data_IF_841087121582
#
_entry.id   IF_841087121582
#
_cell.length_a   1.000
_cell.length_b   1.000
_cell.length_c   1.000
_cell.angle_alpha   90.00
_cell.angle_beta   90.00
_cell.angle_gamma   90.00
#
_symmetry.space_group_name_H-M   'P 1'
#
loop_
_entity.id
_entity.type
_entity.pdbx_description
1 polymer ?
#
# COMPACT_ATOMS: atom_id res chain seq x y z
N UNK A 1 5.93 -69.27 17.62
CA UNK A 1 5.11 -68.15 17.88
C UNK A 1 5.17 -66.68 16.58
N UNK A 2 4.68 -66.77 15.61
CA UNK A 2 5.02 -66.02 14.53
C UNK A 2 4.46 -64.50 14.36
N UNK A 3 4.76 -63.80 14.75
CA UNK A 3 4.36 -62.34 14.62
C UNK A 3 3.94 -61.59 13.57
N UNK A 4 3.48 -61.32 12.73
CA UNK A 4 3.58 -60.80 11.41
C UNK A 4 4.30 -59.52 11.28
N UNK A 5 5.45 -59.86 10.02
CA UNK A 5 5.85 -58.91 9.94
C UNK A 5 5.24 -58.17 8.71
N UNK A 6 3.91 -58.38 8.14
CA UNK A 6 3.53 -57.93 7.31
C UNK A 6 2.47 -56.41 7.53
N UNK A 7 2.41 -56.05 8.78
CA UNK A 7 1.67 -54.90 9.03
C UNK A 7 2.44 -53.28 8.96
N UNK A 8 3.59 -53.79 9.09
CA UNK A 8 4.63 -52.42 8.78
C UNK A 8 5.19 -51.76 7.85
N UNK A 9 5.14 -52.46 6.39
CA UNK A 9 5.52 -51.76 5.32
C UNK A 9 4.37 -50.94 4.86
N UNK A 10 3.14 -51.15 5.09
CA UNK A 10 1.75 -50.88 4.30
C UNK A 10 1.68 -48.92 4.87
N UNK A 11 2.21 -48.71 5.89
CA UNK A 11 2.43 -47.63 6.67
C UNK A 11 3.56 -46.84 6.31
N UNK A 12 4.55 -47.30 5.77
CA UNK A 12 5.57 -46.64 5.31
C UNK A 12 5.27 -46.19 3.86
N UNK A 13 4.31 -46.54 2.96
CA UNK A 13 4.21 -46.26 1.34
C UNK A 13 3.37 -45.11 1.53
N UNK A 14 2.43 -44.85 2.72
CA UNK A 14 1.68 -43.38 2.58
C UNK A 14 2.01 -42.42 3.20
N UNK A 15 3.43 -42.74 3.59
CA UNK A 15 3.99 -41.12 3.71
C UNK A 15 4.85 -40.46 2.74
N UNK A 16 5.30 -40.86 1.43
CA UNK A 16 5.63 -40.51 0.43
C UNK A 16 5.33 -39.86 -0.59
N UNK A 17 3.90 -39.38 -0.65
CA UNK A 17 3.16 -39.32 -1.84
C UNK A 17 2.71 -37.32 -1.61
N UNK A 18 3.33 -36.65 -0.63
CA UNK A 18 2.34 -35.36 -0.25
C UNK A 18 3.32 -34.54 -0.46
N UNK A 19 4.17 -33.99 -1.29
CA UNK A 19 4.97 -33.03 -1.17
C UNK A 19 6.09 -33.54 -3.14
N UNK A 20 6.51 -32.69 -3.84
CA UNK A 20 5.65 -31.05 -3.98
C UNK A 20 5.05 -31.00 -5.71
N UNK A 21 3.97 -30.22 -5.13
CA UNK A 21 3.56 -29.54 -6.48
C UNK A 21 3.27 -27.92 -6.03
N UNK A 22 4.45 -27.38 -6.06
CA UNK A 22 4.08 -26.25 -6.11
C UNK A 22 5.27 -25.18 -6.68
N UNK A 23 5.18 -25.55 -8.25
CA UNK A 23 6.29 -24.57 -8.86
C UNK A 23 4.36 -24.37 -9.61
N UNK A 24 3.74 -23.41 -9.38
CA UNK A 24 2.68 -22.53 -10.05
C UNK A 24 3.62 -21.39 -10.03
N UNK A 25 3.97 -21.21 -11.35
CA UNK A 25 4.36 -20.02 -11.92
C UNK A 25 2.80 -19.27 -12.70
N UNK A 26 3.30 -18.25 -12.61
CA UNK A 26 2.02 -17.36 -12.84
C UNK A 26 1.08 -18.19 -13.85
N UNK A 27 0.07 -18.88 -13.81
CA UNK A 27 -0.65 -19.46 -14.90
C UNK A 27 -1.05 -19.05 -15.72
N UNK A 28 0.03 -18.80 -17.18
CA UNK A 28 -0.16 -18.55 -18.09
C UNK A 28 -1.89 -18.06 -18.22
N UNK A 29 -2.71 -16.82 -18.70
CA UNK A 29 -3.81 -16.36 -18.65
C UNK A 29 -4.48 -17.26 -19.62
N UNK A 30 -5.31 -18.32 -18.91
CA UNK A 30 -6.04 -19.47 -19.58
C UNK A 30 -7.14 -18.85 -20.32
N UNK A 31 -6.81 -18.35 -21.90
CA UNK A 31 -7.52 -17.59 -22.78
C UNK A 31 -6.66 -17.53 -24.09
N UNK A 32 -8.14 -17.26 -25.17
CA UNK A 32 -7.69 -16.60 -26.47
C UNK A 32 -8.32 -15.58 -26.51
N UNK A 33 -7.81 -14.99 -27.78
CA UNK A 33 -7.81 -13.57 -28.42
C UNK A 33 -8.84 -13.88 -29.16
N UNK A 34 -9.55 -12.89 -30.02
CA UNK A 34 -10.58 -13.22 -31.06
C UNK A 34 -9.77 -13.67 -32.16
N UNK A 35 -8.64 -14.44 -32.53
CA UNK A 35 -8.10 -15.10 -33.83
C UNK A 35 -8.19 -16.45 -33.04
N UNK A 36 -8.20 -16.65 -31.69
CA UNK A 36 -8.17 -18.55 -31.25
C UNK A 36 -6.32 -18.23 -31.31
N UNK A 37 -5.64 -17.06 -31.02
CA UNK A 37 -4.20 -17.24 -30.49
C UNK A 37 -4.64 -17.16 -29.00
N UNK A 38 -3.27 -17.77 -28.35
CA UNK A 38 -3.09 -17.88 -26.68
C UNK A 38 -3.35 -16.43 -26.28
N UNK A 39 -3.74 -15.62 -25.62
CA UNK A 39 -3.57 -14.21 -24.96
C UNK A 39 -2.78 -14.33 -23.82
N UNK A 40 -1.70 -14.69 -24.20
CA UNK A 40 -0.12 -14.59 -24.17
C UNK A 40 0.74 -13.49 -24.14
N UNK A 41 0.84 -12.72 -23.33
CA UNK A 41 1.72 -11.01 -24.16
C UNK A 41 3.25 -11.73 -24.51
N UNK A 42 3.83 -12.75 -23.85
CA UNK A 42 4.93 -13.18 -23.85
C UNK A 42 4.61 -13.75 -25.30
N UNK A 43 4.09 -14.56 -26.04
CA UNK A 43 3.89 -14.84 -27.32
C UNK A 43 2.77 -14.59 -28.07
N UNK A 44 2.19 -13.71 -28.11
CA UNK A 44 1.47 -12.87 -28.85
C UNK A 44 1.10 -11.35 -28.57
N UNK A 45 1.49 -10.63 -29.24
CA UNK A 45 1.44 -9.08 -29.75
C UNK A 45 0.29 -8.23 -29.40
N UNK A 46 -1.34 -9.13 -29.74
CA UNK A 46 -2.52 -9.14 -29.46
C UNK A 46 -2.74 -9.35 -28.33
N UNK A 47 -1.98 -9.70 -27.01
CA UNK A 47 -2.96 -10.11 -25.96
C UNK A 47 -3.03 -8.92 -25.40
N UNK A 48 -4.48 -9.30 -24.36
CA UNK A 48 -5.11 -7.92 -24.20
C UNK A 48 -6.40 -8.58 -22.68
N UNK A 49 -5.94 -7.89 -22.39
CA UNK A 49 -6.77 -8.40 -20.64
C UNK A 49 -8.23 -8.44 -20.66
N UNK A 50 -8.76 -8.01 -22.10
CA UNK A 50 -10.06 -7.77 -22.40
C UNK A 50 -10.71 -9.06 -23.30
N UNK A 51 -9.73 -9.92 -23.44
CA UNK A 51 -9.63 -10.87 -24.13
C UNK A 51 -10.13 -12.25 -23.22
N UNK A 52 -10.93 -13.46 -23.48
CA UNK A 52 -10.90 -14.26 -22.63
C UNK A 52 -9.99 -14.98 -21.52
N UNK A 53 -10.55 -14.92 -20.44
CA UNK A 53 -9.04 -15.50 -19.02
C UNK A 53 -8.13 -13.97 -18.91
N UNK A 54 -8.68 -12.72 -19.12
CA UNK A 54 -8.19 -11.51 -18.70
C UNK A 54 -8.95 -11.16 -17.66
N UNK A 55 -7.97 -10.05 -17.12
CA UNK A 55 -8.67 -9.75 -15.74
C UNK A 55 -9.89 -8.19 -16.05
N UNK A 56 -9.95 -7.61 -17.76
CA UNK A 56 -11.04 -6.99 -17.87
C UNK A 56 -12.12 -7.97 -19.14
N UNK A 57 -11.66 -9.61 -19.15
CA UNK A 57 -12.29 -9.92 -19.93
C UNK A 57 -13.97 -9.81 -19.70
N UNK A 58 -15.00 -9.18 -20.49
CA UNK A 58 -16.07 -8.66 -20.45
C UNK A 58 -16.20 -7.23 -20.29
N UNK A 59 -15.85 -6.25 -20.06
CA UNK A 59 -15.07 -4.76 -19.25
C UNK A 59 -14.83 -3.69 -20.31
N UNK A 60 -14.84 -4.64 -21.57
CA UNK A 60 -14.37 -3.33 -23.06
C UNK A 60 -14.94 -3.06 -23.79
N UNK A 61 -15.57 -1.71 -23.10
CA UNK A 61 -16.54 -1.65 -24.24
C UNK A 61 -15.91 -0.37 -24.97
N UNK A 62 -14.86 0.22 -25.07
CA UNK A 62 -14.06 1.09 -24.99
C UNK A 62 -13.04 1.16 -25.51
N UNK A 63 -12.14 2.25 -26.73
CA UNK A 63 -10.92 2.44 -26.93
C UNK A 63 -10.03 2.21 -26.06
N UNK A 64 -10.72 3.18 -25.24
CA UNK A 64 -9.55 3.08 -23.51
C UNK A 64 -9.51 1.86 -22.67
N UNK A 65 -10.68 1.27 -22.67
CA UNK A 65 -10.76 0.03 -22.27
C UNK A 65 -9.67 -1.52 -22.68
N UNK A 66 -9.69 -1.05 -24.35
CA UNK A 66 -8.69 -1.92 -25.12
C UNK A 66 -7.33 -1.65 -25.19
N UNK A 67 -7.13 0.00 -24.84
CA UNK A 67 -5.75 0.50 -24.69
C UNK A 67 -5.05 -0.03 -23.44
N UNK A 68 -5.77 0.23 -22.55
CA UNK A 68 -5.52 -0.04 -21.12
C UNK A 68 -5.70 -1.43 -21.05
N UNK A 69 -6.04 -2.59 -21.51
CA UNK A 69 -6.04 -3.87 -21.10
C UNK A 69 -4.61 -4.43 -21.94
N UNK A 70 -4.20 -3.52 -23.08
CA UNK A 70 -2.97 -4.14 -23.55
C UNK A 70 -2.13 -4.11 -22.74
N UNK A 71 -2.29 -2.62 -21.91
CA UNK A 71 -0.68 -2.49 -20.64
C UNK A 71 -1.00 -3.73 -19.50
N UNK A 72 -2.24 -3.80 -18.99
CA UNK A 72 -2.12 -4.09 -17.89
C UNK A 72 -2.10 -5.85 -18.12
N UNK A 73 -2.22 -6.45 -19.45
CA UNK A 73 -1.99 -7.62 -19.19
C UNK A 73 -0.38 -7.72 -19.09
N UNK A 74 0.65 -7.06 -19.42
CA UNK A 74 1.80 -6.80 -19.66
C UNK A 74 2.43 -6.47 -18.36
N UNK A 75 1.66 -5.51 -17.75
CA UNK A 75 1.70 -5.36 -16.50
C UNK A 75 2.07 -6.02 -15.16
N UNK A 76 0.57 -7.61 -15.55
CA UNK A 76 0.54 -8.72 -14.86
C UNK A 76 1.44 -9.84 -14.86
N UNK A 77 2.23 -9.94 -16.09
CA UNK A 77 3.00 -10.72 -16.45
C UNK A 77 4.64 -10.22 -16.29
N UNK A 78 4.45 -9.18 -15.44
CA UNK A 78 6.42 -8.59 -15.41
C UNK A 78 6.55 -7.99 -16.92
N UNK A 79 6.31 -7.87 -17.72
CA UNK A 79 6.68 -7.26 -18.81
C UNK A 79 7.03 -5.78 -18.31
N UNK A 80 5.98 -5.25 -17.83
CA UNK A 80 5.92 -3.85 -17.54
C UNK A 80 5.85 -3.11 -16.40
N UNK A 81 6.61 -2.81 -15.92
CA UNK A 81 6.54 -1.63 -14.48
C UNK A 81 5.76 -0.71 -14.67
N UNK A 82 5.40 -0.73 -13.34
CA UNK A 82 4.00 0.86 -13.24
C UNK A 82 4.67 1.40 -13.67
N UNK A 83 5.99 2.26 -13.85
CA UNK A 83 6.73 3.28 -14.11
C UNK A 83 6.10 3.68 -16.02
N UNK A 84 6.14 2.40 -16.81
CA UNK A 84 6.05 2.04 -18.61
C UNK A 84 4.14 2.08 -18.52
N UNK A 85 3.40 2.28 -17.36
CA UNK A 85 1.95 1.85 -17.42
C UNK A 85 1.66 3.44 -17.38
N UNK A 86 0.45 3.88 -18.24
CA UNK A 86 -0.15 5.11 -18.82
C UNK A 86 -0.69 5.33 -17.75
N UNK A 87 -0.87 7.19 -17.39
CA UNK A 87 -0.94 7.91 -16.17
C UNK A 87 -2.46 7.61 -16.30
N UNK A 88 -3.33 7.74 -17.14
CA UNK A 88 -4.55 7.55 -17.99
C UNK A 88 -5.34 5.92 -17.85
N UNK A 89 -4.43 4.77 -17.32
CA UNK A 89 -4.50 3.69 -17.49
C UNK A 89 -4.61 3.28 -15.50
N UNK A 90 -3.65 3.80 -15.38
CA UNK A 90 -3.18 4.04 -13.64
C UNK A 90 -4.16 3.43 -12.58
N UNK A 91 -5.38 3.94 -12.81
CA UNK A 91 -6.74 3.25 -12.52
C UNK A 91 -7.11 2.15 -12.04
N UNK A 92 -6.47 0.89 -13.11
CA UNK A 92 -6.10 -0.22 -13.05
C UNK A 92 -5.43 -0.92 -12.24
N UNK A 93 -4.45 -0.30 -12.14
CA UNK A 93 -3.10 -0.87 -11.02
C UNK A 93 -3.52 -0.65 -10.08
N UNK A 94 -3.05 -1.77 -8.88
CA UNK A 94 -3.08 -2.20 -7.53
C UNK A 94 -2.86 -1.42 -6.52
N UNK A 95 -3.12 0.14 -6.16
CA UNK A 95 -2.22 0.90 -5.27
C UNK A 95 -1.05 0.39 -5.19
N UNK A 96 0.25 1.95 -5.40
CA UNK A 96 1.46 0.84 -4.75
C UNK A 96 1.45 0.40 -3.85
N UNK A 97 2.32 -0.69 -3.40
CA UNK A 97 2.59 -1.16 -1.87
C UNK A 97 3.64 -0.32 -1.91
N UNK A 98 3.34 0.68 -1.32
CA UNK A 98 4.49 1.60 -0.33
C UNK A 98 4.56 0.49 0.32
N UNK A 99 5.95 -0.30 0.24
CA UNK A 99 6.61 -1.36 0.92
C UNK A 99 6.59 -0.30 2.23
N UNK A 100 5.93 -1.40 3.29
CA UNK A 100 5.80 -0.81 4.70
C UNK A 100 6.68 0.38 5.48
N UNK A 101 6.15 1.79 4.98
CA UNK A 101 7.33 2.80 4.83
C UNK A 101 7.89 2.32 6.32
N UNK A 102 8.79 2.24 6.20
CA UNK A 102 10.20 2.20 7.31
C UNK A 102 9.15 3.42 8.27
N UNK A 103 8.33 2.92 9.45
CA UNK A 103 7.57 4.37 10.11
C UNK A 103 8.74 4.83 10.54
N UNK A 104 8.30 6.18 10.23
CA UNK A 104 9.34 7.44 9.91
C UNK A 104 9.48 7.85 11.64
N UNK A 105 10.57 7.52 11.69
CA UNK A 105 10.77 7.55 13.66
C UNK A 105 9.89 8.66 14.30
N UNK A 106 9.38 8.25 15.58
CA UNK A 106 8.93 9.72 16.37
C UNK A 106 9.91 10.51 16.22
N UNK A 107 8.91 11.66 16.35
CA UNK A 107 9.83 13.13 16.17
C UNK A 107 9.31 13.71 15.52
N UNK A 108 9.72 15.18 14.97
CA UNK A 108 8.92 16.29 14.42
C UNK A 108 8.99 15.87 12.65
N UNK A 109 8.28 16.49 12.05
CA UNK A 109 8.59 16.35 10.66
C UNK A 109 7.98 17.77 10.11
N UNK A 110 8.24 18.89 8.78
CA UNK A 110 8.60 19.86 8.18
C UNK A 110 7.71 19.58 6.83
N UNK A 111 6.82 20.62 6.78
CA UNK A 111 6.07 20.40 5.74
C UNK A 111 7.04 21.72 5.10
N UNK A 112 7.38 22.16 3.73
CA UNK A 112 7.95 23.17 3.21
C UNK A 112 6.82 23.90 2.61
N UNK A 113 5.80 22.87 1.51
CA UNK A 113 4.82 23.39 1.36
C UNK A 113 3.42 24.27 2.04
N UNK A 114 3.43 23.96 3.06
CA UNK A 114 2.40 24.51 4.01
C UNK A 114 3.50 24.95 5.26
N UNK A 115 4.37 25.45 5.41
CA UNK A 115 5.10 25.89 6.46
C UNK A 115 4.46 25.01 7.74
N UNK A 116 4.35 24.15 7.90
CA UNK A 116 3.49 23.19 9.05
C UNK A 116 4.64 22.18 9.48
N UNK A 117 4.45 22.35 11.31
CA UNK A 117 5.59 21.30 11.49
C UNK A 117 4.51 20.29 12.73
N UNK A 118 4.44 19.28 12.36
CA UNK A 118 3.91 17.35 12.73
C UNK A 118 4.48 17.13 13.69
N UNK A 119 4.19 16.99 15.07
CA UNK A 119 4.96 15.72 15.62
C UNK A 119 4.12 13.99 15.72
N UNK A 120 5.24 13.35 15.25
CA UNK A 120 4.46 12.08 15.23
C UNK A 120 5.17 11.21 16.72
N UNK A 121 4.20 10.53 17.30
CA UNK A 121 4.65 9.77 18.46
C UNK A 121 5.00 8.07 17.98
N UNK A 122 5.21 7.86 16.93
CA UNK A 122 5.05 6.54 16.03
C UNK A 122 4.48 5.27 16.57
N UNK A 123 3.32 5.88 17.42
CA UNK A 123 2.23 4.53 17.21
C UNK A 123 1.12 4.43 16.58
N UNK A 124 0.96 5.39 15.74
CA UNK A 124 0.13 5.51 14.99
C UNK A 124 0.36 4.14 13.49
N UNK A 125 -0.89 3.71 12.86
CA UNK A 125 -0.85 2.37 11.87
C UNK A 125 -0.68 3.05 10.65
N UNK A 126 -0.70 4.11 10.64
CA UNK A 126 -1.18 4.85 9.41
C UNK A 126 -0.03 5.88 9.11
N UNK A 127 0.91 6.36 7.95
CA UNK A 127 1.67 7.42 8.40
C UNK A 127 1.27 8.62 8.45
N UNK A 128 1.27 9.92 8.38
CA UNK A 128 0.51 11.24 8.39
C UNK A 128 0.43 11.08 6.71
N UNK A 129 -0.65 11.39 5.88
CA UNK A 129 -0.82 11.93 4.73
C UNK A 129 0.32 13.34 4.47
N UNK A 130 1.42 13.35 3.88
CA UNK A 130 1.81 14.06 3.35
C UNK A 130 3.36 14.05 2.99
N UNK A 131 3.94 15.14 2.22
CA UNK A 131 5.63 15.54 1.93
C UNK A 131 6.02 16.21 3.08
N UNK A 132 6.72 15.23 3.82
CA UNK A 132 6.94 15.55 5.47
C UNK A 132 8.44 15.20 5.36
N UNK A 133 9.45 16.18 5.49
CA UNK A 133 10.38 15.89 6.22
C UNK A 133 11.09 15.90 7.52
N UNK A 134 11.97 14.74 7.87
CA UNK A 134 12.03 14.46 9.15
C UNK A 134 13.24 15.52 9.61
N UNK A 135 12.97 16.38 10.59
CA UNK A 135 13.70 17.06 11.65
C UNK A 135 14.75 16.22 12.26
N UNK A 136 13.92 15.27 12.86
CA UNK A 136 14.18 14.31 14.15
C UNK A 136 14.90 14.80 15.35
N UNK A 137 15.30 16.25 15.32
CA UNK A 137 15.44 16.71 16.71
C UNK A 137 14.73 17.81 17.38
N UNK A 138 13.58 18.08 16.65
CA UNK A 138 12.59 19.54 17.05
C UNK A 138 13.45 20.49 17.35
N UNK A 139 14.64 20.50 17.01
CA UNK A 139 15.98 21.51 17.65
C UNK A 139 15.90 23.21 16.92
N UNK A 140 14.97 23.24 16.01
CA UNK A 140 14.70 24.36 15.45
C UNK A 140 13.20 24.76 16.12
N UNK A 141 13.30 25.42 16.91
CA UNK A 141 11.84 26.30 17.03
C UNK A 141 10.79 26.61 16.21
N UNK A 142 9.42 26.19 16.02
CA UNK A 142 8.60 26.13 14.74
C UNK A 142 8.34 27.67 14.72
N UNK A 143 9.69 29.08 15.05
CA UNK A 143 9.01 30.14 15.77
C UNK A 143 8.91 31.32 14.27
N UNK A 144 9.00 31.09 13.03
CA UNK A 144 8.87 31.88 12.27
C UNK A 144 7.91 31.75 10.85
N UNK A 145 7.22 30.29 10.84
CA UNK A 145 5.58 29.85 10.40
C UNK A 145 5.00 30.97 10.28
N UNK A 146 3.81 31.19 9.34
CA UNK A 146 3.13 32.26 9.33
C UNK A 146 1.96 31.23 9.36
N UNK A 147 1.54 31.38 10.57
CA UNK A 147 0.33 30.58 11.01
C UNK A 147 0.66 30.47 12.82
N UNK A 148 1.42 30.39 13.63
CA UNK A 148 1.73 30.22 15.04
C UNK A 148 1.04 28.79 15.66
N UNK A 149 1.16 28.01 14.96
CA UNK A 149 0.41 26.63 15.38
C UNK A 149 1.30 25.64 15.26
N UNK A 150 1.46 24.15 16.34
CA UNK A 150 1.90 23.47 16.03
C UNK A 150 0.85 22.47 16.33
N UNK A 151 0.76 21.08 15.23
CA UNK A 151 0.10 19.93 15.22
C UNK A 151 0.35 18.50 15.85
N UNK A 152 -0.46 18.58 16.74
CA UNK A 152 -0.49 16.77 17.29
C UNK A 152 -1.82 16.15 17.00
N UNK A 153 -0.77 14.89 16.68
CA UNK A 153 -1.86 14.08 16.38
C UNK A 153 -2.15 12.28 17.59
N UNK A 154 -3.14 12.75 17.89
CA UNK A 154 -2.89 11.90 19.81
C UNK A 154 -4.51 11.30 19.70
N UNK A 155 -4.74 10.44 20.50
CA UNK A 155 -6.08 9.41 20.51
C UNK A 155 -7.15 10.59 21.02
N UNK A 156 -6.59 11.61 21.75
CA UNK A 156 -8.20 12.14 22.55
C UNK A 156 -7.26 13.67 22.62
N UNK A 157 -8.35 14.69 23.22
CA UNK A 157 -8.14 15.77 23.38
C UNK A 157 -7.10 16.27 24.68
N UNK A 158 -7.09 15.49 25.65
CA UNK A 158 -6.31 15.26 26.70
C UNK A 158 -4.82 15.16 26.90
N UNK A 159 -4.90 13.89 26.15
CA UNK A 159 -3.05 13.48 25.25
C UNK A 159 -2.38 14.72 24.48
N UNK A 160 -3.45 15.03 24.02
CA UNK A 160 -2.99 16.29 23.02
C UNK A 160 -2.58 17.59 23.56
N UNK A 161 -3.46 17.98 25.05
CA UNK A 161 -3.15 19.37 26.09
C UNK A 161 -1.79 18.73 26.37
N UNK A 162 -1.80 17.89 26.82
CA UNK A 162 -0.54 17.35 27.77
C UNK A 162 0.79 16.89 27.23
N UNK A 163 0.74 16.71 25.78
CA UNK A 163 1.87 17.12 24.90
C UNK A 163 2.48 18.56 24.31
N UNK A 164 1.09 19.37 24.39
CA UNK A 164 1.21 20.53 24.16
C UNK A 164 1.88 21.36 25.24
N UNK A 165 1.46 21.13 26.43
CA UNK A 165 2.14 21.60 27.67
C UNK A 165 3.73 20.65 27.59
N UNK A 166 3.82 20.04 27.43
CA UNK A 166 5.37 19.70 27.54
C UNK A 166 6.44 20.93 26.63
N UNK A 167 5.77 20.87 25.66
CA UNK A 167 6.35 22.22 25.19
C UNK A 167 6.44 23.46 25.41
N UNK A 168 5.44 23.77 26.15
CA UNK A 168 5.22 24.87 27.15
C UNK A 168 3.99 26.37 25.98
N UNK A 169 3.38 25.05 25.55
CA UNK A 169 2.45 25.64 24.05
C UNK A 169 0.82 25.43 25.06
N UNK A 170 0.03 26.77 24.69
CA UNK A 170 -1.64 26.46 24.96
C UNK A 170 -2.02 25.82 23.78
N UNK A 171 -3.09 24.69 24.51
CA UNK A 171 -3.75 23.76 23.73
C UNK A 171 -4.84 25.03 22.86
N UNK A 172 -5.58 24.90 22.06
CA UNK A 172 -6.72 25.31 21.56
C UNK A 172 -8.01 24.60 21.12
N UNK A 173 -7.59 23.71 19.87
CA UNK A 173 -9.03 22.80 19.75
C UNK A 173 -8.25 21.44 18.66
N UNK A 174 -9.54 21.00 18.33
CA UNK A 174 -9.22 20.13 17.40
C UNK A 174 -9.43 20.79 16.32
N UNK A 175 -8.42 20.22 15.03
CA UNK A 175 -8.96 20.64 13.19
C UNK A 175 -9.60 19.41 12.60
N UNK A 176 -9.54 18.06 12.74
CA UNK A 176 -9.88 17.13 12.18
C UNK A 176 -10.45 16.28 13.00
N UNK A 177 -11.75 15.21 12.98
CA UNK A 177 -12.03 14.24 13.42
C UNK A 177 -11.62 13.09 12.85
N UNK A 178 -11.23 12.21 13.23
CA UNK A 178 -10.44 11.05 12.88
C UNK A 178 -11.50 9.45 12.06
N UNK A 179 -12.86 10.50 11.75
CA UNK A 179 -13.87 9.62 12.15
C UNK A 179 -14.33 8.46 10.53
N UNK A 180 -13.14 8.62 9.54
CA UNK A 180 -13.62 8.12 8.38
C UNK A 180 -12.29 7.26 8.26
N UNK A 181 -10.49 7.73 8.66
CA UNK A 181 -9.84 7.46 7.95
C UNK A 181 -9.04 6.30 8.81
N UNK A 182 -9.42 6.14 9.71
CA UNK A 182 -8.66 5.34 11.10
C UNK A 182 -6.88 6.04 11.86
N UNK A 183 -7.49 7.17 11.27
CA UNK A 183 -6.22 8.20 11.73
C UNK A 183 -6.61 8.80 13.59
N UNK A 184 -5.51 8.78 13.73
CA UNK A 184 -5.52 9.98 14.98
C UNK A 184 -6.51 10.92 14.99
N UNK A 185 -7.23 11.85 15.34
CA UNK A 185 -7.57 13.30 15.69
C UNK A 185 -6.28 14.12 15.73
N UNK A 186 -6.94 15.81 14.65
CA UNK A 186 -5.89 16.49 14.73
C UNK A 186 -6.14 17.84 15.87
N UNK A 187 -4.88 17.91 16.69
CA UNK A 187 -5.54 18.84 16.71
C UNK A 187 -4.48 20.59 16.76
N UNK A 188 -4.79 21.38 17.69
CA UNK A 188 -3.63 22.83 17.44
C UNK A 188 -3.45 22.84 19.01
N UNK A 189 -2.20 23.58 18.94
CA UNK A 189 -1.33 23.63 20.40
C UNK A 189 -0.86 25.39 20.01
N UNK A 190 -1.41 26.59 20.47
CA UNK A 190 -0.53 27.93 19.68
C UNK A 190 0.96 27.81 20.43
N UNK A 191 1.76 28.11 18.99
CA UNK A 191 3.14 29.11 19.58
C UNK A 191 3.07 30.22 20.00
N UNK A 192 3.60 30.88 20.85
CA UNK A 192 3.95 32.51 21.50
C UNK A 192 4.53 32.71 20.53
#
# INVERSE_FOLDING_TARGET
>A
MKKPLSMMIIALMLLLGFGSAFATGPTGLIGTDDLGNPNDPNKNERANACFEGGTMAGKCDSEWAWTCGWYLIRYEAGIFSRAVFPDTCAILLPSPIWSAPTWPPAGCYYSPAYDLYLFWDGNQTQPPPLDLTWDGTCATPPHTGVGGFFLVSTANATDAAALCATYGYPFIDEISSAIDTGAWPIYRCQIP
#
